data_IF_106326218882
#
_entry.id   IF_106326218882
#
_cell.length_a   1.000
_cell.length_b   1.000
_cell.length_c   1.000
_cell.angle_alpha   90.00
_cell.angle_beta   90.00
_cell.angle_gamma   90.00
#
_symmetry.space_group_name_H-M   'P 1'
#
loop_
_entity.id
_entity.type
_entity.pdbx_description
1 polymer ?
#
# COMPACT_ATOMS: atom_id res chain seq x y z
N UNK A 1 -4.88 -56.53 31.47
CA UNK A 1 -5.35 -55.09 31.14
C UNK A 1 -6.20 -55.23 29.82
N UNK A 2 -7.71 -54.90 30.37
CA UNK A 2 -8.22 -54.50 29.36
C UNK A 2 -8.55 -53.38 27.93
N UNK A 3 -8.84 -53.93 27.07
CA UNK A 3 -8.48 -53.71 25.92
C UNK A 3 -8.79 -52.09 25.90
N UNK A 4 -10.00 -51.77 26.93
CA UNK A 4 -10.64 -50.42 27.19
C UNK A 4 -9.84 -49.34 27.20
N UNK A 5 -8.40 -50.11 28.85
CA UNK A 5 -7.85 -48.94 28.95
C UNK A 5 -6.50 -48.91 28.32
N UNK A 6 -5.83 -50.04 27.46
CA UNK A 6 -5.05 -49.71 26.35
C UNK A 6 -5.70 -48.22 25.29
N UNK A 7 -6.84 -48.63 24.89
CA UNK A 7 -7.63 -47.24 23.91
C UNK A 7 -7.33 -46.10 24.50
N UNK A 8 -7.59 -46.31 25.59
CA UNK A 8 -8.00 -44.53 26.48
C UNK A 8 -6.36 -44.28 26.81
N UNK A 9 -5.30 -44.69 26.99
CA UNK A 9 -4.12 -44.31 26.79
C UNK A 9 -3.48 -43.82 25.97
N UNK A 10 -3.43 -44.66 24.88
CA UNK A 10 -3.72 -44.31 23.33
C UNK A 10 -4.16 -43.02 22.45
N UNK A 11 -5.54 -42.60 23.20
CA UNK A 11 -6.62 -41.30 23.69
C UNK A 11 -5.93 -40.43 24.10
N UNK A 12 -5.12 -40.55 25.07
CA UNK A 12 -4.73 -39.37 25.47
C UNK A 12 -3.38 -39.06 25.33
N UNK A 13 -2.21 -40.41 24.88
CA UNK A 13 -1.61 -39.65 23.83
C UNK A 13 -1.34 -38.56 22.60
N UNK A 14 -2.50 -39.07 21.86
CA UNK A 14 -3.07 -38.59 20.47
C UNK A 14 -3.34 -37.12 20.98
N UNK A 15 -3.96 -36.97 22.09
CA UNK A 15 -4.53 -35.63 22.89
C UNK A 15 -3.65 -34.86 22.66
N UNK A 16 -2.50 -35.46 23.74
CA UNK A 16 -1.52 -34.58 24.24
C UNK A 16 -0.65 -34.45 22.77
N UNK A 17 -0.20 -34.81 22.15
CA UNK A 17 0.84 -34.82 20.91
C UNK A 17 -0.33 -33.58 19.97
N UNK A 18 -1.48 -33.86 19.85
CA UNK A 18 -2.50 -32.96 19.48
C UNK A 18 -3.00 -31.35 19.67
N UNK A 19 -2.61 -31.31 21.10
CA UNK A 19 -2.30 -30.05 21.67
C UNK A 19 -0.94 -29.26 21.52
N UNK A 20 0.12 -30.42 21.30
CA UNK A 20 1.54 -29.43 21.14
C UNK A 20 1.66 -29.10 19.82
N UNK A 21 1.41 -30.13 18.84
CA UNK A 21 1.16 -29.68 17.21
C UNK A 21 0.23 -28.35 17.20
N UNK A 22 -0.62 -28.30 17.56
CA UNK A 22 -2.02 -27.17 17.54
C UNK A 22 -1.01 -25.79 17.71
N UNK A 23 -0.35 -25.43 19.51
CA UNK A 23 0.45 -25.09 19.48
C UNK A 23 1.53 -24.32 18.60
N UNK A 24 2.23 -25.27 18.24
CA UNK A 24 3.28 -24.69 17.36
C UNK A 24 2.34 -24.20 15.74
N UNK A 25 1.16 -24.86 15.30
CA UNK A 25 0.89 -24.16 13.99
C UNK A 25 0.32 -22.91 14.27
N UNK A 26 -0.17 -22.93 15.54
CA UNK A 26 -0.84 -21.42 16.06
C UNK A 26 0.13 -20.37 15.78
N UNK A 27 1.26 -21.11 16.54
CA UNK A 27 2.76 -19.87 16.52
C UNK A 27 3.08 -19.58 14.94
N UNK A 28 3.21 -20.66 14.11
CA UNK A 28 3.60 -20.40 13.26
C UNK A 28 2.41 -19.73 12.03
N UNK A 29 1.15 -19.84 11.96
CA UNK A 29 0.10 -19.38 11.48
C UNK A 29 0.26 -17.46 11.87
N UNK A 30 0.44 -17.46 13.41
CA UNK A 30 0.52 -16.13 13.30
C UNK A 30 1.92 -14.98 12.78
N UNK A 31 3.09 -15.96 12.90
CA UNK A 31 4.55 -15.54 12.17
C UNK A 31 3.85 -15.25 10.55
N UNK A 32 3.40 -16.29 10.02
CA UNK A 32 3.07 -16.02 8.58
C UNK A 32 2.20 -15.17 8.18
N UNK A 33 1.35 -14.80 9.57
CA UNK A 33 0.10 -13.48 8.86
C UNK A 33 1.18 -12.45 9.15
N UNK A 34 1.93 -12.11 10.48
CA UNK A 34 2.92 -11.63 10.54
C UNK A 34 3.72 -10.89 9.06
N UNK A 35 4.56 -11.66 8.50
CA UNK A 35 5.24 -12.13 7.09
C UNK A 35 4.16 -11.77 6.05
N UNK A 36 3.23 -11.67 5.91
CA UNK A 36 2.13 -11.40 4.95
C UNK A 36 1.63 -9.87 5.13
N UNK A 37 1.23 -9.84 6.22
CA UNK A 37 0.90 -8.17 6.47
C UNK A 37 2.41 -7.06 6.05
N UNK A 38 3.34 -7.66 6.18
CA UNK A 38 5.01 -6.87 6.30
C UNK A 38 4.95 -6.65 4.56
N UNK A 39 4.32 -8.01 4.14
CA UNK A 39 4.78 -8.11 2.40
C UNK A 39 4.01 -6.96 2.00
N UNK A 40 2.65 -7.67 2.26
CA UNK A 40 1.54 -6.24 2.15
C UNK A 40 2.21 -4.69 2.01
N UNK A 41 2.14 -4.37 3.09
CA UNK A 41 3.00 -2.99 3.33
C UNK A 41 4.01 -2.26 2.42
N UNK A 42 4.92 -3.53 2.72
CA UNK A 42 6.42 -3.14 1.46
C UNK A 42 5.73 -3.10 0.25
N UNK A 43 5.05 -3.96 -0.42
CA UNK A 43 4.63 -3.87 -1.87
C UNK A 43 3.71 -2.24 -1.94
N UNK A 44 3.36 -2.21 -1.30
CA UNK A 44 2.48 -0.46 -0.76
C UNK A 44 3.25 0.88 -0.90
N UNK A 45 4.43 -0.05 0.30
CA UNK A 45 5.96 1.39 -0.10
C UNK A 45 5.99 1.48 -1.82
N UNK A 46 6.42 0.37 -2.04
CA UNK A 46 7.59 0.22 -3.40
C UNK A 46 6.62 0.62 -4.35
N UNK A 47 5.41 1.02 -4.65
CA UNK A 47 4.25 1.01 -5.78
C UNK A 47 4.29 2.94 -5.12
N UNK A 48 3.98 3.32 -3.68
CA UNK A 48 4.04 4.66 -3.52
C UNK A 48 5.71 5.15 -4.56
N UNK A 49 6.91 4.71 -3.87
CA UNK A 49 8.22 4.98 -4.10
C UNK A 49 8.17 5.13 -5.38
N UNK A 50 7.61 4.21 -6.36
CA UNK A 50 7.53 4.43 -7.96
C UNK A 50 6.99 5.67 -8.59
N UNK A 51 5.67 5.47 -7.49
CA UNK A 51 5.05 7.01 -8.22
C UNK A 51 5.00 8.27 -7.41
N UNK A 52 5.75 8.39 -6.84
CA UNK A 52 6.64 9.45 -6.05
C UNK A 52 7.73 9.75 -7.10
N UNK A 53 8.92 8.87 -7.41
CA UNK A 53 9.67 8.98 -8.13
C UNK A 53 9.16 9.40 -9.59
N UNK A 54 8.32 9.29 -10.38
CA UNK A 54 7.41 9.52 -11.59
C UNK A 54 6.99 10.86 -11.47
N UNK A 55 6.12 11.40 -10.34
CA UNK A 55 6.34 12.79 -10.25
C UNK A 55 7.28 13.47 -10.00
N UNK A 56 8.24 13.08 -9.86
CA UNK A 56 9.49 14.16 -9.39
C UNK A 56 10.31 13.92 -11.05
N UNK A 57 10.46 13.05 -11.41
CA UNK A 57 11.17 12.86 -12.99
C UNK A 57 10.52 13.25 -14.26
N UNK A 58 9.42 13.02 -14.38
CA UNK A 58 8.56 13.77 -15.19
C UNK A 58 7.37 15.10 -14.89
N UNK A 59 7.19 15.14 -13.49
CA UNK A 59 6.13 16.25 -13.26
C UNK A 59 4.93 16.10 -13.59
N UNK A 60 4.51 17.21 -15.19
CA UNK A 60 3.11 16.76 -15.90
C UNK A 60 3.48 16.02 -16.92
N UNK A 61 4.40 15.65 -16.86
CA UNK A 61 4.53 14.43 -18.04
C UNK A 61 4.23 12.84 -17.70
N UNK A 62 3.89 12.92 -16.23
CA UNK A 62 3.39 11.56 -15.86
C UNK A 62 2.16 10.99 -16.58
N UNK A 63 2.62 9.39 -17.09
CA UNK A 63 1.79 8.38 -18.19
C UNK A 63 0.59 8.13 -16.95
N UNK A 64 -0.90 7.95 -17.36
CA UNK A 64 -1.99 7.17 -17.19
C UNK A 64 -1.42 6.44 -16.56
N UNK A 65 -0.67 5.34 -17.14
CA UNK A 65 -0.72 4.01 -17.17
C UNK A 65 0.30 3.68 -15.65
N UNK A 66 1.06 5.10 -15.12
CA UNK A 66 2.02 5.12 -14.03
C UNK A 66 1.25 5.39 -12.60
N UNK A 67 -0.02 6.04 -12.70
CA UNK A 67 -0.75 6.50 -11.73
C UNK A 67 -1.66 5.25 -11.37
N UNK A 68 -2.08 4.58 -12.57
CA UNK A 68 -3.07 3.19 -12.40
C UNK A 68 -2.33 2.36 -11.71
N UNK A 69 -1.00 1.85 -12.03
CA UNK A 69 -0.05 0.98 -11.11
C UNK A 69 0.13 1.10 -9.75
N UNK A 70 -0.57 2.13 -8.92
CA UNK A 70 -0.40 2.38 -7.30
C UNK A 70 -2.27 2.26 -7.47
N UNK A 71 -3.04 2.23 -8.09
CA UNK A 71 -4.23 2.31 -7.60
C UNK A 71 -4.59 1.42 -7.10
N UNK A 72 -4.24 0.08 -7.17
CA UNK A 72 -4.75 -1.11 -6.31
C UNK A 72 -3.86 -1.11 -4.54
N UNK A 73 -2.69 -0.90 -4.90
CA UNK A 73 -1.51 -0.42 -2.90
C UNK A 73 -2.68 0.54 -2.79
N UNK A 74 -3.41 1.72 -3.16
CA UNK A 74 -3.54 2.29 -3.06
C UNK A 74 -5.18 2.40 -1.85
N UNK A 75 -5.50 1.49 -2.71
CA UNK A 75 -7.19 1.42 -2.36
C UNK A 75 -7.14 -0.09 -1.25
N UNK A 76 -6.02 -1.47 -0.88
CA UNK A 76 -6.20 -2.08 -0.71
C UNK A 76 -5.36 -2.06 1.26
N UNK A 77 -4.44 -0.25 0.78
CA UNK A 77 -4.06 -0.17 2.07
C UNK A 77 -4.40 -0.30 3.37
N UNK A 78 -6.13 0.43 3.37
CA UNK A 78 -6.66 0.39 4.60
C UNK A 78 -6.77 -0.70 4.88
N UNK A 79 -6.47 -1.92 5.07
CA UNK A 79 -6.40 -3.40 5.79
C UNK A 79 -4.85 -3.43 6.01
N UNK A 80 -3.89 -2.62 6.05
CA UNK A 80 -2.31 -3.18 6.38
C UNK A 80 -2.47 -1.22 7.12
N UNK A 81 -2.79 -0.46 6.89
CA UNK A 81 -2.59 0.81 7.26
C UNK A 81 -3.30 1.08 8.38
N UNK A 82 -3.41 2.04 9.30
CA UNK A 82 -3.88 3.05 10.28
C UNK A 82 -4.66 3.93 8.87
N UNK A 83 -6.08 4.35 9.32
CA UNK A 83 -7.33 4.88 9.09
C UNK A 83 -6.70 5.95 8.16
N UNK A 84 -6.23 7.25 8.78
CA UNK A 84 -5.50 8.02 8.42
C UNK A 84 -4.36 8.27 7.14
N UNK A 85 -3.55 7.52 7.42
CA UNK A 85 -2.19 6.86 6.49
C UNK A 85 -2.83 6.53 5.02
N UNK A 86 -3.90 5.39 5.45
CA UNK A 86 -4.71 4.32 4.12
C UNK A 86 -5.61 5.53 2.90
N UNK A 87 -5.79 6.66 3.96
CA UNK A 87 -6.51 7.67 3.16
C UNK A 87 -5.98 9.05 2.29
N UNK A 88 -4.63 9.43 3.26
CA UNK A 88 -3.89 9.82 2.56
C UNK A 88 -2.85 9.05 1.10
N UNK A 89 -2.85 8.28 1.27
CA UNK A 89 -2.24 7.26 0.02
C UNK A 89 -3.06 6.92 -0.99
N UNK A 90 -4.73 6.99 -0.85
CA UNK A 90 -5.47 6.88 -1.99
C UNK A 90 -6.03 8.74 -2.12
N UNK A 91 -5.73 9.52 -1.78
CA UNK A 91 -5.81 10.82 -1.72
C UNK A 91 -4.58 11.36 -2.69
N UNK A 92 -3.22 10.20 -2.83
CA UNK A 92 -2.18 10.42 -3.61
C UNK A 92 -2.35 10.29 -5.18
N UNK A 93 -3.43 8.43 -5.49
CA UNK A 93 -3.56 8.61 -6.23
C UNK A 93 -4.86 9.50 -7.03
N UNK A 94 -5.60 9.87 -6.07
CA UNK A 94 -6.65 10.73 -6.96
C UNK A 94 -6.23 12.04 -7.83
N UNK A 95 -5.67 12.54 -6.49
CA UNK A 95 -4.80 13.88 -7.19
C UNK A 95 -3.98 13.50 -8.01
N UNK A 96 -3.31 12.85 -8.46
CA UNK A 96 -2.36 12.41 -9.69
C UNK A 96 -3.31 11.77 -10.55
N UNK A 97 -4.29 11.14 -10.70
CA UNK A 97 -4.97 10.69 -11.78
C UNK A 97 -6.25 12.57 -12.08
N UNK A 98 -5.94 13.04 -11.41
CA UNK A 98 -6.83 14.77 -11.57
C UNK A 98 -5.46 15.44 -12.36
N UNK A 99 -4.54 15.13 -11.88
CA UNK A 99 -3.58 15.98 -12.49
C UNK A 99 -3.26 15.25 -14.16
N UNK A 100 -3.29 14.15 -14.00
CA UNK A 100 -3.21 13.67 -15.65
C UNK A 100 -4.55 14.38 -16.79
N UNK A 101 -5.57 14.31 -15.88
CA UNK A 101 -6.96 14.63 -16.44
C UNK A 101 -6.75 15.81 -16.68
N UNK A 102 -6.29 17.31 -16.16
CA UNK A 102 -6.55 18.33 -16.59
C UNK A 102 -5.18 18.77 -17.43
N UNK A 103 -3.89 18.09 -17.27
CA UNK A 103 -3.14 18.51 -18.54
C UNK A 103 -3.46 17.89 -19.78
N UNK A 104 -4.70 16.50 -19.76
CA UNK A 104 -4.96 16.13 -21.34
C UNK A 104 -6.19 17.66 -21.83
N UNK A 105 -7.01 17.98 -21.11
CA UNK A 105 -7.66 19.44 -20.74
C UNK A 105 -6.66 20.53 -21.06
N UNK A 106 -5.23 21.07 -21.00
CA UNK A 106 -4.93 21.64 -21.33
C UNK A 106 -4.28 21.34 -22.78
N UNK A 107 -3.99 19.95 -23.46
CA UNK A 107 -3.80 19.96 -24.57
C UNK A 107 -4.61 20.49 -25.53
N UNK A 108 -6.15 19.96 -25.16
CA UNK A 108 -7.07 20.30 -26.16
C UNK A 108 -7.46 21.72 -26.20
N UNK A 109 -6.99 22.49 -25.12
CA UNK A 109 -7.40 24.21 -24.94
C UNK A 109 -6.69 24.95 -26.00
N UNK A 110 -4.98 24.18 -26.21
CA UNK A 110 -3.93 24.62 -26.62
C UNK A 110 -3.97 24.62 -28.38
N UNK A 111 -4.93 23.84 -28.68
CA UNK A 111 -5.05 23.96 -30.16
C UNK A 111 -6.38 24.64 -30.82
N UNK A 112 -6.71 25.33 -29.70
CA UNK A 112 -7.77 26.04 -30.64
C UNK A 112 -8.76 27.76 -29.55
N UNK A 113 -8.13 27.73 -28.25
CA UNK A 113 -8.66 28.66 -27.62
C UNK A 113 -7.80 29.72 -26.58
N UNK A 114 -8.13 30.56 -25.76
CA UNK A 114 -7.67 31.15 -25.63
C UNK A 114 -6.41 30.53 -24.18
N UNK A 115 -5.31 30.55 -24.03
CA UNK A 115 -4.36 30.31 -22.89
C UNK A 115 -4.80 30.43 -21.38
N UNK A 116 -5.34 29.45 -21.05
CA UNK A 116 -5.81 30.00 -19.48
C UNK A 116 -4.75 29.74 -18.70
N UNK A 117 -3.97 31.00 -18.28
CA UNK A 117 -2.89 31.03 -17.20
C UNK A 117 -3.71 30.49 -15.96
N UNK A 118 -4.71 30.90 -15.64
CA UNK A 118 -5.29 29.91 -13.97
C UNK A 118 -5.03 28.79 -13.92
N UNK A 119 -5.35 27.78 -15.40
CA UNK A 119 -5.67 26.54 -15.12
C UNK A 119 -4.48 26.03 -15.08
N UNK A 120 -3.09 26.12 -15.85
CA UNK A 120 -1.58 26.22 -15.36
C UNK A 120 -1.31 26.23 -14.39
N UNK A 121 -1.62 27.60 -13.70
CA UNK A 121 -1.15 27.89 -12.41
C UNK A 121 -1.32 26.89 -10.97
N UNK A 122 -3.16 26.30 -11.35
CA UNK A 122 -3.45 25.52 -10.81
C UNK A 122 -2.91 23.70 -10.74
N UNK A 123 -2.93 23.58 -12.44
CA UNK A 123 -2.01 22.39 -12.36
C UNK A 123 -0.84 22.43 -11.83
N UNK A 124 0.17 23.45 -11.88
CA UNK A 124 1.32 23.81 -11.15
C UNK A 124 1.40 23.57 -9.66
N UNK A 125 0.28 23.85 -9.08
CA UNK A 125 0.10 23.82 -8.04
C UNK A 125 -0.26 22.31 -7.08
N UNK A 126 -1.41 22.10 -8.14
CA UNK A 126 -1.61 20.38 -7.57
C UNK A 126 -0.62 19.18 -7.73
N UNK A 127 0.55 19.39 -8.72
CA UNK A 127 1.86 18.59 -9.00
C UNK A 127 2.76 19.00 -7.88
N UNK A 128 2.98 20.18 -7.31
CA UNK A 128 3.97 20.63 -6.22
C UNK A 128 3.44 19.75 -4.91
N UNK A 129 1.83 20.06 -4.79
CA UNK A 129 1.00 19.48 -3.56
C UNK A 129 0.89 17.94 -2.92
N UNK A 130 0.55 17.27 -4.77
CA UNK A 130 1.04 15.62 -4.94
C UNK A 130 2.44 15.21 -4.96
N UNK A 131 3.08 15.74 -5.31
CA UNK A 131 4.67 15.23 -5.47
C UNK A 131 4.90 15.42 -4.03
N UNK A 132 5.08 16.52 -2.95
CA UNK A 132 5.09 16.45 -1.47
C UNK A 132 5.06 15.61 -0.84
N UNK A 133 3.65 15.56 -0.76
CA UNK A 133 2.39 14.87 0.23
C UNK A 133 2.70 13.39 -0.60
N UNK A 134 3.23 12.63 -1.57
CA UNK A 134 3.37 11.70 -1.96
C UNK A 134 5.43 10.90 -1.34
N UNK A 135 6.18 12.34 -1.11
CA UNK A 135 7.73 11.89 -0.30
C UNK A 135 7.62 12.19 1.15
N UNK A 136 6.92 12.90 1.82
CA UNK A 136 6.26 12.70 2.80
C UNK A 136 5.57 11.90 3.68
N UNK A 137 4.75 10.90 2.81
CA UNK A 137 4.46 9.60 3.03
C UNK A 137 5.02 8.56 2.41
N UNK A 138 6.05 8.45 2.17
CA UNK A 138 7.50 7.93 1.65
C UNK A 138 8.62 7.80 2.95
N UNK A 139 8.50 8.95 3.40
CA UNK A 139 9.03 9.12 4.70
C UNK A 139 8.40 8.55 6.13
N UNK A 140 7.22 8.90 6.10
CA UNK A 140 6.48 8.02 7.37
C UNK A 140 6.19 6.38 6.80
N UNK A 141 5.83 6.16 6.21
CA UNK A 141 5.52 4.36 5.60
C UNK A 141 7.00 3.86 5.96
N UNK A 142 7.90 3.97 5.43
CA UNK A 142 9.55 3.93 5.80
C UNK A 142 9.86 3.85 7.12
N UNK A 143 9.53 4.71 8.04
CA UNK A 143 9.01 4.59 9.19
C UNK A 143 8.79 3.29 10.35
N UNK A 144 7.53 2.98 9.19
CA UNK A 144 6.67 1.96 10.31
C UNK A 144 7.29 0.72 9.43
N UNK A 145 8.00 0.45 8.52
CA UNK A 145 8.57 -0.57 7.73
C UNK A 145 10.00 -0.83 8.61
N UNK A 146 10.87 -0.16 9.48
CA UNK A 146 12.10 -0.45 9.72
C UNK A 146 11.49 -1.30 10.77
N UNK A 147 12.44 -2.93 11.03
CA UNK A 147 12.15 -3.51 11.75
C UNK A 147 13.35 -3.15 12.66
N UNK A 148 13.81 -2.72 13.84
CA UNK A 148 14.61 -2.60 14.47
C UNK A 148 14.86 -3.65 14.96
N UNK A 149 15.90 -4.08 15.04
CA UNK A 149 16.19 -5.43 16.26
C UNK A 149 16.25 -5.24 17.60
N UNK A 150 15.77 -5.76 18.04
CA UNK A 150 15.97 -5.39 19.74
C UNK A 150 16.31 -6.48 20.16
#
# INVERSE_FOLDING_TARGET
MSVSVAIAFVALVIALLSAVYTRHAVKAAKHANEIAIHHERLKTYKALVSLASALSARGLAISKDEVWAFYEPATWAKFYFKPDLAAALLKVFDDSLELVSKKAEWGDVSQGGEYDQALVKETHALHRATRDRARQLVEEIESELVITPN
#
